data_IF_415106114668
#
_entry.id   IF_415106114668
#
_cell.length_a   1.000
_cell.length_b   1.000
_cell.length_c   1.000
_cell.angle_alpha   90.00
_cell.angle_beta   90.00
_cell.angle_gamma   90.00
#
_symmetry.space_group_name_H-M   'P 1'
#
loop_
_entity.id
_entity.type
_entity.pdbx_description
1 polymer ?
#
# COMPACT_ATOMS: atom_id res chain seq x y z
N UNK A 1 -8.67 5.96 14.18
CA UNK A 1 -7.61 5.24 14.00
C UNK A 1 -7.38 4.90 15.44
N UNK A 2 -6.78 3.46 15.10
CA UNK A 2 -6.30 2.64 16.57
C UNK A 2 -5.48 3.29 16.80
N UNK A 3 -5.40 3.64 18.17
CA UNK A 3 -4.12 4.35 18.96
C UNK A 3 -3.25 3.50 19.18
N UNK A 4 -3.33 1.90 19.26
CA UNK A 4 -2.03 1.02 19.59
C UNK A 4 -1.45 0.87 18.74
N UNK A 5 -2.16 0.71 17.35
CA UNK A 5 -1.40 0.68 16.09
C UNK A 5 -0.65 2.16 15.78
N UNK A 6 -1.07 2.98 16.33
CA UNK A 6 -0.40 4.30 16.06
C UNK A 6 0.98 4.54 17.62
N UNK A 7 0.67 3.81 18.32
CA UNK A 7 1.87 3.84 19.33
C UNK A 7 3.25 3.15 19.06
N UNK A 8 2.67 1.90 18.41
CA UNK A 8 3.25 1.09 17.60
C UNK A 8 4.56 1.77 16.84
N UNK A 9 3.99 2.68 15.73
CA UNK A 9 4.46 3.36 14.81
C UNK A 9 5.47 4.45 15.34
N UNK A 10 5.15 5.42 16.23
CA UNK A 10 5.91 6.01 17.06
C UNK A 10 6.83 5.96 17.30
N UNK A 11 6.82 4.94 18.24
CA UNK A 11 7.73 4.18 18.79
C UNK A 11 9.05 3.69 18.08
N UNK A 12 9.06 4.23 16.60
CA UNK A 12 9.92 3.40 15.57
C UNK A 12 10.57 4.54 15.32
N UNK A 13 10.54 6.15 15.52
CA UNK A 13 11.87 7.27 15.52
C UNK A 13 12.86 6.52 16.06
N UNK A 14 14.07 7.22 15.23
CA UNK A 14 15.31 6.96 15.62
C UNK A 14 15.52 8.41 15.74
N UNK A 15 16.32 8.92 17.05
CA UNK A 15 17.02 10.49 17.14
C UNK A 15 15.67 11.46 16.75
N UNK A 16 14.61 11.16 17.37
CA UNK A 16 13.49 11.95 16.96
C UNK A 16 12.84 12.26 15.51
N UNK A 17 13.36 11.17 14.63
CA UNK A 17 12.89 11.26 13.55
C UNK A 17 12.89 9.84 13.14
N UNK A 18 11.97 10.01 11.59
CA UNK A 18 11.11 8.63 11.03
C UNK A 18 12.05 8.59 9.69
N UNK A 19 11.87 7.25 9.73
CA UNK A 19 12.97 6.53 8.43
C UNK A 19 12.11 5.38 7.89
N UNK A 20 12.21 5.39 6.39
CA UNK A 20 11.30 4.55 5.57
C UNK A 20 11.41 3.00 6.23
N UNK A 21 12.63 2.50 6.92
CA UNK A 21 12.91 1.36 7.43
C UNK A 21 12.03 1.06 8.30
N UNK A 22 11.62 2.31 9.59
CA UNK A 22 10.68 2.20 10.82
C UNK A 22 9.29 1.70 10.35
N UNK A 23 9.08 2.61 9.64
CA UNK A 23 7.46 2.42 8.63
C UNK A 23 7.25 1.17 7.69
N UNK A 24 8.53 0.32 7.24
CA UNK A 24 8.59 -0.86 6.56
C UNK A 24 8.60 -2.17 7.74
N UNK A 25 9.03 -1.60 9.24
CA UNK A 25 9.72 -2.79 10.13
C UNK A 25 7.64 -2.64 10.92
N UNK A 26 7.09 -1.20 10.87
CA UNK A 26 5.89 -1.45 11.40
C UNK A 26 4.64 -1.95 10.55
N UNK A 27 5.00 -2.31 9.57
CA UNK A 27 4.24 -2.37 8.43
C UNK A 27 4.08 -3.85 8.13
N UNK A 28 5.61 -4.48 8.73
CA UNK A 28 5.81 -6.24 8.39
C UNK A 28 4.97 -6.65 10.03
N UNK A 29 5.05 -5.40 10.99
CA UNK A 29 4.59 -6.34 12.22
C UNK A 29 2.93 -6.19 12.11
N UNK A 30 2.42 -5.75 11.65
CA UNK A 30 0.49 -5.22 11.23
C UNK A 30 0.51 -6.00 10.43
N UNK A 31 1.09 -6.57 9.59
CA UNK A 31 0.91 -7.51 8.35
C UNK A 31 0.89 -9.06 9.34
N UNK A 32 1.95 -9.46 10.44
CA UNK A 32 1.89 -10.45 11.00
C UNK A 32 0.46 -10.22 12.00
N UNK A 33 0.27 -9.88 12.51
CA UNK A 33 -0.96 -9.40 13.36
C UNK A 33 -2.03 -9.54 12.72
N UNK A 34 -2.52 -9.19 11.45
CA UNK A 34 -3.38 -9.28 10.78
C UNK A 34 -3.31 -10.97 10.21
N UNK A 35 -2.45 -11.63 9.97
CA UNK A 35 -2.61 -12.71 9.51
C UNK A 35 -2.98 -13.58 10.76
N UNK A 36 -2.65 -13.18 12.07
CA UNK A 36 -2.71 -13.92 13.32
C UNK A 36 -3.97 -13.60 13.96
N UNK A 37 -4.71 -12.52 13.44
CA UNK A 37 -6.12 -12.27 14.38
C UNK A 37 -7.14 -12.44 12.95
N UNK A 38 -7.18 -12.06 11.79
CA UNK A 38 -8.27 -11.67 11.54
C UNK A 38 -8.65 -13.03 10.36
N UNK A 39 -9.76 -13.56 10.55
CA UNK A 39 -9.87 -14.80 9.48
C UNK A 39 -10.02 -14.06 7.83
N UNK A 40 -10.57 -13.39 8.08
CA UNK A 40 -10.88 -12.55 6.42
C UNK A 40 -9.49 -11.17 5.64
N UNK A 41 -8.57 -12.08 6.19
CA UNK A 41 -7.21 -10.59 5.59
C UNK A 41 -7.33 -11.75 4.04
N UNK A 42 -7.52 -10.72 3.49
CA UNK A 42 -7.00 -11.17 1.81
C UNK A 42 -6.65 -9.55 1.31
N UNK A 43 -5.06 -10.34 0.55
CA UNK A 43 -4.24 -9.10 0.07
C UNK A 43 -4.27 -9.56 -0.87
N UNK A 44 -5.44 -8.67 -2.05
CA UNK A 44 -5.87 -8.75 -3.21
C UNK A 44 -4.43 -7.97 -3.73
N UNK A 45 -3.85 -8.82 -5.43
CA UNK A 45 -2.61 -8.01 -5.98
C UNK A 45 -2.34 -6.75 -5.85
N UNK A 46 -3.76 -6.09 -6.27
CA UNK A 46 -3.58 -4.81 -5.84
C UNK A 46 -3.11 -3.88 -4.75
N UNK A 47 -4.04 -4.32 -3.70
CA UNK A 47 -4.33 -4.44 -2.24
C UNK A 47 -2.90 -4.65 -1.64
N UNK A 48 -2.46 -5.71 -1.88
CA UNK A 48 -0.66 -6.27 -1.47
C UNK A 48 0.18 -5.15 -1.75
N UNK A 49 -0.05 -4.42 -2.55
CA UNK A 49 0.91 -3.41 -3.12
C UNK A 49 0.79 -2.20 -2.55
N UNK A 50 -0.28 -1.56 -2.36
CA UNK A 50 -0.83 -0.45 -1.48
C UNK A 50 -0.68 -0.44 -0.31
N UNK A 51 -0.81 -1.26 0.11
CA UNK A 51 -0.62 -1.24 1.76
C UNK A 51 0.98 -1.13 2.26
N UNK A 52 1.46 -1.78 1.87
CA UNK A 52 3.11 -1.72 2.13
C UNK A 52 3.92 0.09 1.04
N UNK A 53 3.46 0.49 0.24
CA UNK A 53 3.33 1.45 -0.33
C UNK A 53 2.99 2.93 0.78
N UNK A 54 1.59 3.11 0.96
CA UNK A 54 1.01 4.21 2.12
C UNK A 54 2.16 3.90 3.35
N UNK A 55 2.85 2.74 4.03
CA UNK A 55 3.43 3.74 4.74
C UNK A 55 4.71 4.01 4.34
N UNK A 56 5.26 4.14 2.77
CA UNK A 56 6.31 5.14 2.15
C UNK A 56 5.45 6.57 2.07
N UNK A 57 4.20 5.96 1.54
CA UNK A 57 3.59 7.31 1.57
C UNK A 57 3.60 8.66 2.72
N UNK A 58 3.50 7.95 4.21
CA UNK A 58 3.51 8.56 5.15
C UNK A 58 5.10 9.17 5.09
N UNK A 59 5.83 8.90 5.27
CA UNK A 59 7.04 9.86 4.77
C UNK A 59 7.54 10.42 3.66
N UNK A 60 7.45 9.89 2.53
CA UNK A 60 7.56 10.59 1.59
C UNK A 60 6.38 11.49 0.97
N UNK A 61 5.55 11.87 1.87
CA UNK A 61 4.16 13.13 1.69
C UNK A 61 4.40 14.09 2.92
N UNK A 62 4.85 13.70 4.15
CA UNK A 62 4.15 13.86 5.13
C UNK A 62 5.55 15.11 5.72
N UNK A 63 6.52 14.14 5.10
CA UNK A 63 8.20 14.83 5.51
C UNK A 63 8.04 16.81 5.21
N UNK A 64 8.14 17.32 5.88
CA UNK A 64 8.50 18.91 5.57
C UNK A 64 9.96 19.08 5.01
N UNK A 65 10.23 19.54 4.12
CA UNK A 65 10.95 19.92 3.26
C UNK A 65 11.10 21.23 3.20
N UNK A 66 11.56 21.98 4.26
CA UNK A 66 12.30 23.58 4.57
C UNK A 66 13.31 23.90 3.98
N UNK A 67 13.71 25.02 3.72
CA UNK A 67 14.86 25.41 3.53
C UNK A 67 16.21 25.02 4.30
N UNK A 68 15.80 24.77 5.61
CA UNK A 68 16.98 24.23 6.66
C UNK A 68 17.17 23.04 6.15
N UNK A 69 16.15 21.87 5.62
CA UNK A 69 15.95 20.36 5.74
C UNK A 69 15.61 19.81 4.27
N UNK A 70 16.08 20.24 3.08
CA UNK A 70 15.49 19.82 1.58
C UNK A 70 15.08 19.04 1.21
N UNK A 71 15.98 17.96 1.78
CA UNK A 71 16.17 16.20 2.32
C UNK A 71 14.57 15.99 2.78
N UNK A 72 13.63 16.63 3.05
CA UNK A 72 12.77 16.11 4.15
C UNK A 72 12.86 15.75 5.09
N UNK A 73 12.13 16.18 6.59
CA UNK A 73 11.94 15.43 7.67
C UNK A 73 10.53 15.22 8.22
N UNK A 74 10.30 14.12 9.16
CA UNK A 74 9.20 13.64 9.63
C UNK A 74 9.42 13.72 11.12
N UNK A 75 9.14 13.73 12.37
CA UNK A 75 9.04 14.24 13.15
C UNK A 75 7.71 13.63 14.44
N UNK A 76 7.92 13.09 15.76
CA UNK A 76 6.71 12.89 16.46
C UNK A 76 5.72 14.09 16.07
N UNK A 77 6.47 15.16 16.40
CA UNK A 77 5.01 16.33 16.21
C UNK A 77 4.16 16.83 14.69
N UNK A 78 4.86 16.54 13.71
CA UNK A 78 4.57 16.50 12.49
C UNK A 78 3.42 15.14 12.24
N UNK A 79 3.82 13.85 12.81
CA UNK A 79 3.04 12.77 12.53
C UNK A 79 2.03 12.53 13.38
N UNK A 80 1.79 13.58 14.80
CA UNK A 80 0.86 13.56 15.81
C UNK A 80 -0.12 14.59 14.89
N UNK A 81 -0.10 15.50 14.32
CA UNK A 81 -0.65 16.73 13.62
C UNK A 81 -1.18 15.90 12.31
N UNK A 82 -0.61 15.65 11.15
CA UNK A 82 -1.19 14.66 10.19
C UNK A 82 -2.62 13.73 11.04
N UNK A 83 -1.87 12.84 11.66
CA UNK A 83 -3.00 11.64 11.94
C UNK A 83 -4.24 12.36 13.17
N UNK A 84 -3.98 13.45 13.80
CA UNK A 84 -4.82 13.80 14.74
C UNK A 84 -4.67 12.93 16.34
N UNK A 85 -3.33 13.27 16.31
CA UNK A 85 -3.24 12.33 17.73
C UNK A 85 -2.52 13.56 18.58
N UNK A 86 -2.97 13.81 19.77
CA UNK A 86 -2.54 14.68 21.14
C UNK A 86 -1.98 13.43 21.87
N UNK A 87 -1.54 14.24 23.11
CA UNK A 87 -1.03 13.90 24.03
C UNK A 87 0.64 13.04 23.65
N UNK A 88 1.15 12.33 24.85
CA UNK A 88 2.25 12.00 25.01
C UNK A 88 2.68 10.26 25.13
N UNK A 89 3.65 10.02 24.39
CA UNK A 89 3.62 8.18 24.10
C UNK A 89 3.55 7.67 25.38
N UNK A 90 2.77 6.51 25.19
CA UNK A 90 1.44 6.01 26.14
C UNK A 90 0.40 6.46 26.60
N UNK A 91 -0.07 7.35 26.29
CA UNK A 91 -1.11 8.50 26.39
C UNK A 91 -1.87 9.35 25.78
N UNK A 92 -1.70 8.25 24.26
CA UNK A 92 -2.07 9.39 23.11
C UNK A 92 -3.51 9.25 22.92
N UNK A 93 -4.22 10.28 22.07
CA UNK A 93 -5.64 10.67 21.92
C UNK A 93 -5.98 10.98 20.40
N UNK A 94 -6.46 10.19 19.88
CA UNK A 94 -7.25 10.87 18.33
C UNK A 94 -8.06 10.90 18.59
N UNK A 95 -8.53 12.67 18.02
CA UNK A 95 -9.75 13.04 17.22
C UNK A 95 -10.23 13.14 16.13
N UNK A 96 -11.33 12.06 15.61
CA UNK A 96 -11.50 12.03 14.20
C UNK A 96 -11.73 13.53 13.82
N UNK A 97 -11.17 13.40 12.26
CA UNK A 97 -11.50 14.93 11.71
C UNK A 97 -10.60 16.08 11.66
N UNK A 98 -9.72 15.70 12.61
CA UNK A 98 -8.73 17.24 12.77
C UNK A 98 -7.42 16.94 12.23
N UNK A 99 -7.32 16.07 11.44
CA UNK A 99 -6.48 16.13 10.79
C UNK A 99 -5.70 16.77 9.88
N UNK A 100 -4.79 17.74 10.28
CA UNK A 100 -4.09 18.89 9.64
C UNK A 100 -2.57 18.51 9.09
N UNK A 101 -2.20 19.51 8.24
CA UNK A 101 -0.80 19.84 7.50
C UNK A 101 -0.19 20.65 8.80
N UNK A 102 0.78 20.38 9.21
CA UNK A 102 1.66 21.59 10.13
C UNK A 102 1.41 22.77 9.74
N UNK A 103 1.88 24.12 10.66
CA UNK A 103 2.45 25.12 10.44
C UNK A 103 3.77 24.89 9.93
N UNK A 104 3.67 25.87 8.83
CA UNK A 104 5.28 25.98 8.45
C UNK A 104 5.65 25.20 7.84
N UNK A 105 5.21 24.02 6.84
CA UNK A 105 5.34 22.74 6.41
C UNK A 105 5.27 23.16 5.21
N UNK A 106 6.25 23.00 4.73
CA UNK A 106 6.88 22.40 3.20
C UNK A 106 6.68 21.55 2.17
N UNK A 107 6.27 21.69 1.12
CA UNK A 107 5.56 20.33 0.39
C UNK A 107 7.32 19.59 -0.13
N UNK A 108 7.22 18.41 -0.67
CA UNK A 108 8.52 17.92 -1.60
C UNK A 108 8.50 18.81 -2.78
N UNK A 109 9.91 19.22 -3.05
CA UNK A 109 10.19 19.95 -4.39
C UNK A 109 9.61 19.27 -5.68
N UNK A 110 9.10 20.24 -6.52
CA UNK A 110 8.75 19.87 -7.59
C UNK A 110 9.67 18.95 -8.80
N UNK A 111 10.75 19.69 -8.33
CA UNK A 111 12.43 19.11 -9.19
C UNK A 111 12.39 17.45 -8.34
N UNK A 112 11.51 16.72 -7.52
CA UNK A 112 11.89 15.71 -6.78
C UNK A 112 10.92 15.04 -6.34
N UNK A 113 9.90 14.79 -7.38
CA UNK A 113 8.53 14.24 -7.18
C UNK A 113 8.54 12.71 -6.73
N UNK A 114 7.69 11.92 -6.16
CA UNK A 114 7.51 11.09 -5.04
C UNK A 114 6.42 10.40 -6.10
N UNK A 115 7.32 9.98 -7.42
CA UNK A 115 6.25 9.61 -9.12
C UNK A 115 5.48 8.03 -8.83
N UNK A 116 4.80 7.48 -9.18
CA UNK A 116 4.63 5.74 -9.24
C UNK A 116 5.80 5.12 -9.51
N UNK A 117 6.92 5.42 -10.57
CA UNK A 117 8.41 4.63 -10.72
C UNK A 117 9.11 4.85 -9.06
N UNK A 118 8.75 6.10 -8.66
CA UNK A 118 9.50 6.35 -7.12
C UNK A 118 8.82 5.00 -6.05
N UNK A 119 7.67 5.04 -6.21
CA UNK A 119 7.09 3.80 -5.56
C UNK A 119 6.80 2.61 -6.03
N UNK A 120 6.64 2.25 -6.78
CA UNK A 120 7.61 0.79 -7.52
C UNK A 120 8.71 0.17 -6.90
N UNK A 121 9.86 1.45 -7.56
CA UNK A 121 11.18 0.91 -6.29
C UNK A 121 11.05 1.28 -5.58
N UNK A 122 10.34 1.58 -4.13
CA UNK A 122 10.65 1.63 -2.66
C UNK A 122 9.59 0.33 -2.48
N UNK A 123 9.20 -0.18 -3.41
CA UNK A 123 8.14 -1.76 -2.83
C UNK A 123 9.31 -2.61 -3.62
N UNK A 124 10.07 -2.49 -4.19
CA UNK A 124 11.03 -3.59 -4.87
C UNK A 124 12.23 -3.67 -3.93
N UNK A 125 12.54 -2.51 -3.64
CA UNK A 125 14.04 -2.16 -2.45
C UNK A 125 13.71 -2.99 -0.69
N UNK A 126 12.11 -2.76 -0.91
CA UNK A 126 11.37 -3.26 0.30
C UNK A 126 11.54 -4.76 0.19
N UNK A 127 10.80 -4.65 -0.64
CA UNK A 127 10.87 -6.66 -0.71
C UNK A 127 12.10 -7.28 -0.64
N UNK A 128 12.91 -7.19 -1.87
CA UNK A 128 14.65 -7.27 -1.47
C UNK A 128 15.26 -7.20 -0.25
N UNK A 129 14.39 -6.24 0.56
CA UNK A 129 15.11 -6.57 1.85
C UNK A 129 14.49 -7.00 2.99
N UNK A 130 12.96 -7.37 2.49
CA UNK A 130 11.97 -8.46 3.28
C UNK A 130 10.97 -9.23 2.44
N UNK A 131 11.09 -10.40 2.22
CA UNK A 131 10.34 -10.64 1.26
C UNK A 131 9.30 -10.90 1.66
N UNK A 132 8.82 -10.55 3.08
CA UNK A 132 7.45 -11.20 3.70
C UNK A 132 6.68 -9.61 3.45
N UNK A 133 7.10 -8.62 3.00
CA UNK A 133 6.74 -7.86 3.16
C UNK A 133 5.39 -7.78 1.62
N UNK A 134 5.54 -8.38 0.78
CA UNK A 134 4.31 -8.07 -0.31
C UNK A 134 3.95 -10.26 -0.32
N UNK A 135 2.65 -10.16 0.05
CA UNK A 135 2.06 -10.90 0.24
C UNK A 135 0.71 -11.18 -0.67
N UNK A 136 0.31 -11.93 -1.37
CA UNK A 136 -1.01 -12.13 -2.34
C UNK A 136 -1.48 -13.42 -1.77
N UNK A 137 -2.93 -13.77 -1.37
CA UNK A 137 -3.67 -14.55 -1.02
C UNK A 137 -3.95 -13.96 0.13
N UNK A 138 -4.40 -14.65 1.56
CA UNK A 138 -5.43 -14.63 2.43
C UNK A 138 -5.30 -15.69 3.55
N UNK A 139 -6.09 -15.06 5.01
CA UNK A 139 -6.80 -16.26 5.48
C UNK A 139 -7.73 -16.73 4.87
N UNK A 140 -7.89 -18.12 5.28
CA UNK A 140 -9.41 -19.16 4.60
C UNK A 140 -9.97 -19.16 5.93
N UNK A 141 -10.74 -18.34 6.59
CA UNK A 141 -11.78 -17.99 7.19
C UNK A 141 -11.29 -18.39 8.77
N UNK A 142 -9.85 -18.78 9.23
CA UNK A 142 -9.54 -18.72 10.30
C UNK A 142 -8.40 -17.94 10.17
N UNK A 143 -8.51 -17.25 11.69
CA UNK A 143 -6.60 -16.77 12.07
C UNK A 143 -5.54 -17.64 12.04
N UNK A 144 -4.18 -17.27 11.32
CA UNK A 144 -3.37 -18.26 11.39
C UNK A 144 -3.71 -19.49 10.10
N UNK A 145 -4.11 -18.74 9.18
CA UNK A 145 -4.54 -19.77 7.76
C UNK A 145 -4.07 -19.00 6.41
N UNK A 146 -2.75 -18.41 6.67
CA UNK A 146 -2.66 -17.71 5.14
C UNK A 146 -2.42 -18.36 4.21
N UNK A 147 -2.75 -18.73 3.36
CA UNK A 147 -2.19 -19.18 2.24
C UNK A 147 -2.05 -18.35 0.91
N UNK A 148 -0.95 -18.54 0.37
CA UNK A 148 -0.58 -17.74 -1.10
C UNK A 148 -1.37 -17.99 -2.23
N UNK A 149 -1.33 -16.90 -3.08
CA UNK A 149 -1.11 -17.16 -4.02
C UNK A 149 -0.18 -16.88 -5.38
N UNK A 150 -0.37 -17.94 -5.84
CA UNK A 150 1.04 -17.99 -7.13
C UNK A 150 0.45 -16.64 -8.34
N UNK A 151 2.09 -16.08 -8.32
CA UNK A 151 1.88 -15.12 -9.81
C UNK A 151 1.74 -15.27 -10.82
N UNK A 152 2.36 -16.71 -10.96
CA UNK A 152 2.38 -17.19 -12.11
C UNK A 152 0.54 -17.82 -12.67
N UNK A 153 0.43 -18.62 -11.81
CA UNK A 153 -1.12 -19.32 -11.88
C UNK A 153 -2.21 -18.31 -11.92
N UNK A 154 -1.80 -17.17 -11.07
CA UNK A 154 -2.89 -15.72 -11.66
C UNK A 154 -2.86 -15.24 -13.33
N UNK A 155 -1.72 -14.80 -13.17
CA UNK A 155 -1.10 -14.57 -14.87
C UNK A 155 -0.85 -15.32 -16.10
N UNK A 156 -1.12 -16.64 -16.01
CA UNK A 156 -0.76 -17.75 -16.91
C UNK A 156 0.52 -17.81 -17.46
N UNK A 157 1.37 -17.42 -16.78
CA UNK A 157 3.09 -17.45 -16.39
C UNK A 157 3.32 -16.05 -17.21
N UNK A 158 3.02 -15.54 -17.20
CA UNK A 158 3.72 -13.90 -17.85
C UNK A 158 3.88 -12.99 -17.16
N UNK A 159 3.98 -13.49 -15.52
CA UNK A 159 4.70 -12.90 -14.67
C UNK A 159 5.17 -14.32 -13.23
N UNK A 160 5.76 -14.53 -12.84
CA UNK A 160 6.06 -15.39 -11.33
C UNK A 160 7.39 -14.92 -10.46
N UNK A 161 7.29 -15.82 -9.54
CA UNK A 161 8.21 -14.88 -8.27
C UNK A 161 9.64 -14.65 -8.63
N UNK A 162 10.15 -15.54 -9.74
CA UNK A 162 11.42 -15.06 -10.21
C UNK A 162 11.62 -13.90 -11.02
N UNK A 163 10.91 -13.45 -12.05
CA UNK A 163 10.44 -12.57 -12.69
C UNK A 163 9.81 -11.42 -12.36
N UNK A 164 9.37 -11.33 -11.28
CA UNK A 164 8.37 -10.18 -10.82
C UNK A 164 8.94 -8.91 -10.80
N UNK A 165 10.16 -8.70 -10.20
CA UNK A 165 11.26 -7.84 -10.07
C UNK A 165 12.46 -7.62 -10.98
N UNK A 166 12.15 -8.65 -12.50
CA UNK A 166 12.83 -7.73 -13.05
C UNK A 166 12.35 -6.45 -14.30
N UNK A 167 13.41 -5.89 -14.50
CA UNK A 167 12.48 -4.28 -14.80
C UNK A 167 11.59 -3.97 -14.61
N UNK A 168 10.60 -3.91 -15.63
CA UNK A 168 9.16 -3.02 -15.07
C UNK A 168 7.87 -4.08 -14.82
N UNK A 169 8.43 -5.48 -14.64
CA UNK A 169 7.32 -6.49 -14.38
C UNK A 169 6.71 -5.86 -12.91
N UNK A 170 7.32 -5.34 -11.87
CA UNK A 170 6.32 -5.47 -11.06
C UNK A 170 5.33 -4.20 -11.17
N UNK A 171 5.92 -3.14 -11.90
CA UNK A 171 5.16 -1.82 -12.39
C UNK A 171 4.01 -1.95 -13.18
N UNK A 172 4.21 -2.95 -14.06
CA UNK A 172 3.01 -3.67 -14.94
C UNK A 172 2.15 -4.39 -14.19
N UNK A 173 2.69 -5.05 -13.23
CA UNK A 173 2.10 -6.25 -13.09
C UNK A 173 0.80 -5.42 -11.88
N UNK A 174 1.16 -4.48 -11.17
CA UNK A 174 0.56 -3.39 -10.43
C UNK A 174 -0.15 -2.75 -11.24
N UNK A 175 -0.27 -1.95 -12.72
CA UNK A 175 -1.33 -1.41 -13.43
C UNK A 175 -2.11 -2.67 -13.88
N UNK A 176 -1.53 -3.77 -14.37
CA UNK A 176 -3.09 -4.44 -14.43
C UNK A 176 -3.59 -5.36 -13.63
N UNK A 177 -3.11 -5.68 -12.25
CA UNK A 177 -3.98 -5.76 -10.88
C UNK A 177 -4.71 -4.43 -10.94
N UNK A 178 -4.40 -3.41 -10.75
CA UNK A 178 -5.61 -2.27 -10.78
C UNK A 178 -6.24 -1.91 -11.66
N UNK A 179 -6.21 -2.67 -12.97
CA UNK A 179 -7.51 -3.02 -13.92
C UNK A 179 -8.46 -4.06 -13.58
N UNK A 180 -7.60 -5.25 -13.16
CA UNK A 180 -8.73 -6.08 -12.95
C UNK A 180 -9.57 -6.20 -11.98
N UNK A 181 -8.78 -5.23 -11.04
CA UNK A 181 -9.72 -5.40 -9.69
C UNK A 181 -10.37 -4.48 -9.64
N UNK A 182 -10.80 -3.33 -10.66
CA UNK A 182 -12.10 -2.32 -10.57
C UNK A 182 -12.98 -2.77 -10.10
N UNK A 183 -13.55 -3.66 -11.70
CA UNK A 183 -14.80 -3.84 -11.30
C UNK A 183 -15.36 -4.58 -10.00
N UNK A 184 -14.92 -5.48 -9.17
CA UNK A 184 -15.76 -5.58 -8.13
C UNK A 184 -15.70 -4.57 -6.59
N UNK A 185 -14.29 -3.44 -7.10
CA UNK A 185 -14.59 -2.13 -6.45
C UNK A 185 -16.04 -1.58 -6.22
N UNK A 186 -15.64 -1.42 -7.86
CA UNK A 186 -16.99 -0.37 -8.24
C UNK A 186 -18.43 -1.04 -8.32
N UNK A 187 -18.73 -2.60 -8.23
CA UNK A 187 -19.96 -2.65 -8.37
C UNK A 187 -20.67 -2.47 -7.40
N UNK A 188 -20.55 -2.29 -5.95
CA UNK A 188 -21.35 -1.54 -4.65
C UNK A 188 -21.44 -0.30 -4.67
N UNK A 189 -20.88 0.43 -5.62
CA UNK A 189 -21.15 1.71 -5.40
C UNK A 189 -21.27 2.35 -6.71
N UNK A 190 -21.16 2.03 -7.63
CA UNK A 190 -22.03 2.69 -8.77
C UNK A 190 -22.74 1.98 -9.54
N UNK A 191 -23.99 1.99 -9.96
CA UNK A 191 -24.37 1.59 -10.75
C UNK A 191 -24.73 1.10 -12.14
N UNK A 192 -23.68 2.34 -12.66
CA UNK A 192 -22.94 2.33 -13.99
C UNK A 192 -21.54 2.53 -13.95
N UNK A 193 -20.68 1.51 -14.35
CA UNK A 193 -18.73 0.91 -14.10
C UNK A 193 -18.69 1.69 -15.59
N UNK A 194 -19.13 1.73 -17.13
CA UNK A 194 -18.60 2.18 -18.09
C UNK A 194 -17.44 3.48 -18.04
N UNK A 195 -18.29 4.57 -17.15
CA UNK A 195 -17.80 6.21 -17.30
C UNK A 195 -16.40 5.97 -16.02
N UNK A 196 -16.04 5.14 -14.97
CA UNK A 196 -15.14 4.66 -14.29
C UNK A 196 -14.18 3.88 -14.86
N UNK A 197 -14.76 2.67 -15.65
CA UNK A 197 -13.68 1.96 -16.50
C UNK A 197 -13.20 2.93 -17.57
N UNK A 198 -13.85 4.08 -18.12
CA UNK A 198 -12.80 4.29 -19.53
C UNK A 198 -12.23 4.91 -18.59
N UNK A 199 -11.91 6.42 -17.77
CA UNK A 199 -11.25 6.67 -16.99
C UNK A 199 -10.61 6.31 -16.07
N UNK A 200 -10.40 4.88 -15.88
CA UNK A 200 -8.97 3.96 -15.71
C UNK A 200 -8.53 3.81 -16.78
N UNK A 201 -9.05 3.68 -17.51
CA UNK A 201 -8.46 2.71 -19.23
C UNK A 201 -7.10 4.28 -19.50
N UNK A 202 -8.31 5.17 -19.70
CA UNK A 202 -7.81 6.87 -20.53
C UNK A 202 -6.59 6.76 -19.72
N UNK A 203 -6.17 6.61 -18.08
CA UNK A 203 -5.47 6.78 -17.02
C UNK A 203 -4.09 5.97 -17.33
N UNK A 204 -4.06 4.64 -17.58
CA UNK A 204 -3.44 3.39 -17.11
C UNK A 204 -2.98 2.96 -18.68
N UNK A 205 -4.11 2.98 -19.71
CA UNK A 205 -3.57 2.08 -20.87
C UNK A 205 -2.11 2.91 -21.40
N UNK A 206 -2.14 4.46 -21.57
CA UNK A 206 -1.03 5.05 -22.20
C UNK A 206 0.69 4.09 -21.10
N UNK A 207 0.32 4.34 -19.95
CA UNK A 207 1.31 4.20 -18.96
C UNK A 207 2.42 2.91 -19.74
N UNK A 208 0.78 1.38 -19.67
CA UNK A 208 1.39 0.16 -19.73
C UNK A 208 2.06 0.45 -21.32
N UNK A 209 1.52 1.13 -21.89
CA UNK A 209 1.89 1.13 -22.94
C UNK A 209 3.38 1.51 -23.86
N UNK A 210 3.89 2.81 -22.91
CA UNK A 210 5.23 3.18 -22.70
C UNK A 210 5.63 2.46 -21.88
N UNK A 211 5.23 2.02 -20.67
CA UNK A 211 5.94 0.60 -20.42
C UNK A 211 6.57 -0.53 -21.42
N UNK A 212 5.78 -0.74 -22.36
CA UNK A 212 5.99 -1.92 -22.65
C UNK A 212 5.36 -3.22 -22.06
N UNK A 213 4.60 -2.59 -21.35
CA UNK A 213 4.01 -4.35 -20.55
C UNK A 213 3.24 -5.68 -21.42
N UNK A 214 3.94 -6.50 -20.82
CA UNK A 214 3.24 -7.91 -21.97
C UNK A 214 1.81 -8.29 -21.13
N UNK A 215 0.63 -8.42 -22.37
CA UNK A 215 -0.52 -8.84 -21.95
C UNK A 215 -0.88 -9.73 -21.22
N UNK A 216 -1.60 -9.41 -20.21
CA UNK A 216 -1.62 -10.80 -19.76
C UNK A 216 -2.38 -11.84 -20.72
N UNK A 217 -1.73 -13.47 -20.15
CA UNK A 217 -2.65 -14.27 -20.70
C UNK A 217 -3.84 -14.49 -19.61
N UNK A 218 -3.72 -14.37 -19.00
CA UNK A 218 -5.27 -14.66 -18.10
C UNK A 218 -5.17 -13.94 -16.59
N UNK A 219 -6.21 -13.54 -15.82
CA UNK A 219 -6.28 -12.89 -15.01
C UNK A 219 -7.10 -13.70 -13.87
N UNK A 220 -6.68 -14.95 -13.36
CA UNK A 220 -7.43 -16.28 -13.11
C UNK A 220 -7.94 -15.66 -11.39
N UNK A 221 -8.91 -14.86 -11.59
CA UNK A 221 -9.42 -14.93 -10.15
C UNK A 221 -10.20 -16.07 -9.44
N UNK A 222 -10.14 -17.05 -9.78
CA UNK A 222 -11.02 -18.08 -9.36
C UNK A 222 -9.73 -18.75 -8.19
N UNK A 223 -8.40 -18.37 -8.61
CA UNK A 223 -8.13 -18.71 -7.05
C UNK A 223 -7.92 -17.41 -5.38
N UNK A 224 -8.87 -16.68 -6.05
CA UNK A 224 -9.12 -15.89 -4.91
C UNK A 224 -10.95 -16.82 -3.97
N UNK A 225 -11.73 -17.88 -4.58
CA UNK A 225 -12.32 -18.16 -4.32
C UNK A 225 -12.48 -18.55 -2.80
N UNK A 226 -11.45 -19.18 -2.08
CA UNK A 226 -10.50 -19.83 -1.11
C UNK A 226 -10.84 -18.41 -0.09
N UNK A 227 -10.63 -17.15 -0.33
CA UNK A 227 -10.20 -16.44 0.79
C UNK A 227 -11.86 -15.80 1.30
N UNK A 228 -12.60 -16.11 1.85
CA UNK A 228 -14.00 -15.17 2.53
C UNK A 228 -13.55 -13.57 2.43
N UNK A 229 -12.72 -13.11 2.98
CA UNK A 229 -12.16 -11.65 2.66
C UNK A 229 -12.49 -10.88 1.40
N UNK A 230 -12.06 -11.78 0.53
CA UNK A 230 -12.40 -11.77 -1.22
C UNK A 230 -14.12 -11.39 -1.97
N UNK A 231 -14.99 -12.14 -1.20
CA UNK A 231 -16.22 -11.23 -1.27
C UNK A 231 -16.57 -10.80 -0.13
N UNK A 232 -16.12 -10.26 0.83
CA UNK A 232 -16.14 -9.37 2.17
C UNK A 232 -16.38 -8.16 1.72
N UNK A 233 -17.86 -7.30 1.87
CA UNK A 233 -18.31 -6.09 1.90
C UNK A 233 -18.85 -5.61 3.31
N UNK A 234 -18.14 -5.26 4.27
CA UNK A 234 -18.66 -5.09 5.70
C UNK A 234 -19.05 -3.39 5.31
N UNK A 235 -20.73 -3.22 5.56
CA UNK A 235 -20.95 -1.94 5.49
C UNK A 235 -20.50 -1.67 6.53
N UNK A 236 -20.22 0.21 6.02
CA UNK A 236 -19.70 1.27 6.87
C UNK A 236 -20.44 1.50 8.81
#
# INVERSE_FOLDING_TARGET
MIVSKFQQLYDTAVNDRYTLDGFRGQYARTQQESIATNPYLFYAPFSALVVPAAYNFVLNFMSNHSAEEPNGYLDGSQLKQFFSVTGESGNFQYTPGYERIPEEWYRRPSSNQYSLVSVVADLAIGFVRDPSTIKFGGNTGTPNSFVGVDVGDLTGGVYNADTLLEGNNLGCFFLQAAQAGLPDILNGVLSDLAPALDLLNSAVSPVLADLACPQLEQYNQGLFNQFPGAKYHPTP
#
